data_IF_527117038572
#
_entry.id   IF_527117038572
#
_cell.length_a   1.000
_cell.length_b   1.000
_cell.length_c   1.000
_cell.angle_alpha   90.00
_cell.angle_beta   90.00
_cell.angle_gamma   90.00
#
_symmetry.space_group_name_H-M   'P 1'
#
loop_
_entity.id
_entity.type
_entity.pdbx_description
1 polymer ?
#
# COMPACT_ATOMS: atom_id res chain seq x y z
N UNK A 1 -48.38 -17.21 -59.92
CA UNK A 1 -47.84 -17.90 -58.82
C UNK A 1 -46.03 -16.96 -58.69
N UNK A 2 -45.68 -16.56 -59.52
CA UNK A 2 -44.74 -15.66 -59.84
C UNK A 2 -44.16 -14.83 -58.98
N UNK A 3 -45.31 -13.93 -58.89
CA UNK A 3 -45.73 -12.46 -58.54
C UNK A 3 -45.77 -12.85 -56.38
N UNK A 4 -46.53 -13.83 -56.60
CA UNK A 4 -46.67 -14.02 -54.56
C UNK A 4 -45.28 -14.80 -54.34
N UNK A 5 -44.53 -14.99 -55.12
CA UNK A 5 -43.05 -15.26 -54.42
C UNK A 5 -42.24 -14.71 -54.57
N UNK A 6 -42.11 -13.81 -55.48
CA UNK A 6 -41.48 -12.30 -55.36
C UNK A 6 -42.17 -11.46 -54.74
N UNK A 7 -43.68 -11.57 -54.24
CA UNK A 7 -43.50 -10.51 -53.06
C UNK A 7 -43.04 -10.89 -51.69
N UNK A 8 -43.55 -11.95 -51.60
CA UNK A 8 -42.67 -12.82 -50.24
C UNK A 8 -41.11 -12.34 -50.33
N UNK A 9 -40.05 -12.19 -51.32
CA UNK A 9 -39.31 -12.84 -50.92
C UNK A 9 -38.58 -10.87 -50.52
N UNK A 10 -39.39 -9.97 -50.93
CA UNK A 10 -39.73 -8.88 -50.88
C UNK A 10 -39.52 -8.36 -49.73
N UNK A 11 -40.89 -9.18 -48.95
CA UNK A 11 -41.07 -8.80 -47.79
C UNK A 11 -40.11 -9.96 -46.62
N UNK A 12 -39.74 -10.25 -46.65
CA UNK A 12 -38.51 -11.04 -46.38
C UNK A 12 -37.50 -10.19 -45.86
N UNK A 13 -36.87 -9.56 -47.07
CA UNK A 13 -35.89 -8.22 -47.43
C UNK A 13 -36.18 -7.24 -46.29
N UNK A 14 -37.38 -7.07 -46.22
CA UNK A 14 -37.74 -5.57 -45.98
C UNK A 14 -37.50 -5.87 -43.86
N UNK A 15 -37.80 -7.41 -43.85
CA UNK A 15 -37.87 -7.65 -42.63
C UNK A 15 -35.97 -8.01 -41.96
N UNK A 16 -35.51 -8.25 -42.70
CA UNK A 16 -34.28 -8.00 -42.31
C UNK A 16 -33.26 -7.08 -42.39
N UNK A 17 -34.27 -6.29 -43.58
CA UNK A 17 -33.38 -4.88 -43.64
C UNK A 17 -34.09 -3.97 -42.44
N UNK A 18 -34.99 -4.01 -41.66
CA UNK A 18 -35.88 -3.22 -40.51
C UNK A 18 -35.25 -4.08 -39.14
N UNK A 19 -34.56 -5.27 -39.19
CA UNK A 19 -34.19 -6.03 -37.98
C UNK A 19 -32.37 -5.85 -38.24
N UNK A 20 -31.83 -5.44 -39.11
CA UNK A 20 -30.39 -5.20 -39.25
C UNK A 20 -30.21 -3.87 -38.97
N UNK A 21 -31.28 -2.87 -39.60
CA UNK A 21 -31.36 -1.07 -39.08
C UNK A 21 -31.31 -0.94 -37.44
N UNK A 22 -32.21 -1.70 -37.07
CA UNK A 22 -32.76 -1.94 -35.75
C UNK A 22 -31.27 -2.50 -34.46
N UNK A 23 -30.96 -3.76 -35.01
CA UNK A 23 -29.68 -3.94 -34.56
C UNK A 23 -28.50 -3.36 -34.41
N UNK A 24 -28.23 -2.16 -35.60
CA UNK A 24 -27.11 -1.61 -35.89
C UNK A 24 -27.74 0.45 -34.52
N UNK A 25 -28.63 0.22 -34.57
CA UNK A 25 -29.15 1.38 -33.85
C UNK A 25 -28.76 1.05 -32.45
N UNK A 26 -28.89 -0.14 -31.74
CA UNK A 26 -28.56 -1.02 -30.30
C UNK A 26 -27.17 -0.82 -31.08
N UNK A 27 -26.55 -0.85 -31.30
CA UNK A 27 -24.78 -1.34 -31.20
C UNK A 27 -24.39 0.31 -31.40
N UNK A 28 -25.04 1.69 -31.45
CA UNK A 28 -24.67 2.80 -31.02
C UNK A 28 -24.85 2.55 -29.58
N UNK A 29 -23.60 4.01 -29.01
CA UNK A 29 -23.65 4.70 -27.57
C UNK A 29 -25.10 5.06 -26.89
N UNK A 30 -25.27 4.88 -25.38
CA UNK A 30 -26.67 5.58 -25.02
C UNK A 30 -26.44 7.03 -25.67
N UNK A 31 -25.80 7.55 -25.08
CA UNK A 31 -25.34 9.18 -25.22
C UNK A 31 -24.16 9.80 -25.60
N UNK A 32 -23.67 9.71 -26.41
CA UNK A 32 -22.49 10.84 -27.21
C UNK A 32 -22.11 12.05 -26.39
N UNK A 33 -23.09 13.19 -26.64
CA UNK A 33 -23.87 14.31 -26.47
C UNK A 33 -23.22 14.70 -24.90
N UNK A 34 -23.93 14.25 -24.05
CA UNK A 34 -23.49 14.28 -22.80
C UNK A 34 -23.24 13.01 -21.87
N UNK A 35 -22.14 12.69 -22.29
CA UNK A 35 -21.74 11.45 -21.77
C UNK A 35 -21.31 11.02 -20.00
N UNK A 36 -21.96 10.24 -19.57
CA UNK A 36 -22.06 9.49 -18.09
C UNK A 36 -20.68 8.91 -17.44
N UNK A 37 -20.32 8.84 -16.54
CA UNK A 37 -19.58 7.58 -16.29
C UNK A 37 -20.50 6.87 -15.22
N UNK A 38 -20.51 5.89 -15.40
CA UNK A 38 -21.21 4.73 -14.85
C UNK A 38 -20.38 3.58 -13.98
N UNK A 39 -20.07 3.28 -12.93
CA UNK A 39 -19.07 2.17 -12.40
C UNK A 39 -19.97 1.32 -12.45
N UNK A 40 -19.75 -0.09 -12.70
CA UNK A 40 -20.32 -1.40 -12.70
C UNK A 40 -19.45 -2.73 -12.26
N UNK A 41 -19.54 -2.96 -10.94
CA UNK A 41 -18.89 -4.02 -10.57
C UNK A 41 -19.49 -5.67 -11.66
N UNK A 42 -18.46 -6.70 -11.85
CA UNK A 42 -18.89 -7.27 -12.36
C UNK A 42 -18.53 -8.93 -11.83
N UNK A 43 -19.35 -9.55 -11.70
CA UNK A 43 -18.38 -10.48 -10.51
C UNK A 43 -18.13 -11.55 -10.75
N UNK A 44 -17.30 -12.25 -9.82
CA UNK A 44 -16.24 -13.81 -10.68
C UNK A 44 -17.63 -14.21 -10.71
N UNK A 45 -17.37 -15.37 -11.91
CA UNK A 45 -18.52 -16.39 -12.42
C UNK A 45 -19.71 -15.90 -12.74
N UNK A 46 -19.72 -14.37 -13.40
CA UNK A 46 -21.00 -13.98 -14.32
C UNK A 46 -21.00 -14.62 -15.85
N UNK A 47 -21.67 -15.16 -15.99
CA UNK A 47 -21.56 -15.40 -17.96
C UNK A 47 -22.19 -14.41 -18.49
N UNK A 48 -21.48 -14.18 -19.88
CA UNK A 48 -21.37 -13.32 -21.29
C UNK A 48 -23.28 -12.63 -20.83
N UNK A 49 -23.95 -13.24 -20.41
CA UNK A 49 -25.44 -13.30 -20.57
C UNK A 49 -25.66 -12.29 -19.49
N UNK A 50 -25.38 -12.61 -17.88
CA UNK A 50 -25.80 -12.32 -16.91
C UNK A 50 -25.08 -10.76 -16.78
N UNK A 51 -23.81 -10.45 -17.29
CA UNK A 51 -22.84 -9.22 -17.76
C UNK A 51 -23.59 -8.60 -18.82
N UNK A 52 -24.40 -8.58 -19.56
CA UNK A 52 -25.42 -7.99 -20.59
C UNK A 52 -26.09 -7.74 -19.77
N UNK A 53 -26.79 -8.57 -19.37
CA UNK A 53 -27.81 -7.82 -18.62
C UNK A 53 -28.08 -6.89 -17.64
N UNK A 54 -27.05 -7.06 -16.83
CA UNK A 54 -26.24 -6.27 -15.41
C UNK A 54 -26.09 -4.76 -16.47
N UNK A 55 -25.04 -4.80 -17.40
CA UNK A 55 -25.02 -3.92 -17.97
C UNK A 55 -26.17 -3.15 -18.73
N UNK A 56 -27.24 -3.53 -18.94
CA UNK A 56 -28.24 -2.85 -19.94
C UNK A 56 -29.15 -2.61 -18.50
N UNK A 57 -29.42 -2.98 -17.49
CA UNK A 57 -29.97 -2.61 -16.38
C UNK A 57 -29.29 -1.31 -15.54
N UNK A 58 -27.80 -1.18 -15.54
CA UNK A 58 -26.91 0.02 -15.52
C UNK A 58 -27.32 0.86 -16.31
N UNK A 59 -27.50 0.99 -17.29
CA UNK A 59 -27.97 1.76 -18.54
C UNK A 59 -26.72 2.22 -19.32
N UNK A 60 -25.49 1.15 -19.40
CA UNK A 60 -24.44 1.04 -19.77
C UNK A 60 -24.44 0.86 -21.41
N UNK A 61 -25.38 -0.24 -21.49
CA UNK A 61 -25.84 -0.65 -23.06
C UNK A 61 -27.28 -0.51 -23.12
N UNK A 62 -27.38 -0.27 -24.28
CA UNK A 62 -29.07 -0.30 -24.89
C UNK A 62 -30.24 -1.72 -24.88
N UNK A 63 -28.69 -2.65 -25.29
CA UNK A 63 -30.09 -4.19 -25.24
C UNK A 63 -28.73 -5.50 -24.88
N UNK A 64 -29.60 -5.83 -23.53
CA UNK A 64 -28.72 -7.25 -23.17
C UNK A 64 -28.07 -8.03 -24.05
N UNK A 65 -29.84 -8.54 -25.12
CA UNK A 65 -29.60 -9.52 -25.63
C UNK A 65 -29.20 -9.19 -27.47
N UNK A 66 -28.54 -7.96 -28.05
CA UNK A 66 -27.96 -7.85 -29.15
C UNK A 66 -26.88 -7.77 -28.30
N UNK A 67 -25.80 -7.33 -27.01
CA UNK A 67 -24.58 -7.16 -26.63
C UNK A 67 -24.57 -8.79 -26.79
N UNK A 68 -24.84 -10.02 -25.99
CA UNK A 68 -24.55 -10.60 -26.05
C UNK A 68 -24.60 -11.99 -27.12
N UNK A 69 -25.21 -11.56 -28.24
CA UNK A 69 -25.45 -12.14 -29.66
C UNK A 69 -24.00 -11.82 -29.80
N UNK A 70 -23.88 -10.45 -30.14
CA UNK A 70 -22.34 -9.64 -30.46
C UNK A 70 -20.98 -10.74 -30.00
N UNK A 71 -21.16 -10.79 -28.31
CA UNK A 71 -20.33 -11.55 -27.75
C UNK A 71 -20.00 -12.71 -28.47
N UNK A 72 -20.99 -14.00 -28.29
CA UNK A 72 -21.40 -15.47 -29.75
C UNK A 72 -20.95 -14.83 -31.03
N UNK A 73 -21.40 -13.94 -31.54
CA UNK A 73 -20.83 -14.17 -33.14
C UNK A 73 -19.13 -13.86 -33.05
N UNK A 74 -18.64 -13.13 -32.46
CA UNK A 74 -17.24 -12.71 -31.97
C UNK A 74 -16.46 -13.96 -31.66
N UNK A 75 -17.25 -15.02 -30.93
CA UNK A 75 -16.59 -15.89 -30.23
C UNK A 75 -15.93 -15.58 -28.82
N UNK A 76 -16.53 -14.80 -28.60
CA UNK A 76 -15.65 -13.61 -26.95
C UNK A 76 -16.65 -14.51 -25.80
N UNK A 77 -15.57 -15.08 -24.72
CA UNK A 77 -16.06 -15.50 -23.76
C UNK A 77 -15.26 -15.37 -22.82
N UNK A 78 -14.35 -14.46 -22.81
CA UNK A 78 -13.20 -14.43 -21.80
C UNK A 78 -13.31 -13.24 -21.14
N UNK A 79 -14.32 -12.87 -20.39
CA UNK A 79 -14.80 -11.40 -20.01
C UNK A 79 -14.38 -11.75 -18.59
N UNK A 80 -13.57 -10.20 -18.01
CA UNK A 80 -12.73 -10.40 -16.76
C UNK A 80 -14.02 -9.83 -15.84
N UNK A 81 -13.83 -10.60 -14.53
CA UNK A 81 -14.45 -10.08 -13.57
C UNK A 81 -13.42 -8.60 -13.02
N UNK A 82 -14.32 -8.07 -12.23
CA UNK A 82 -13.72 -6.53 -11.61
C UNK A 82 -14.91 -5.56 -11.73
N UNK A 83 -14.64 -4.03 -11.34
CA UNK A 83 -15.39 -3.16 -11.50
C UNK A 83 -14.60 -2.06 -12.63
N UNK A 84 -15.42 -1.81 -13.58
CA UNK A 84 -15.36 -0.85 -14.40
C UNK A 84 -15.94 -0.10 -14.86
N UNK A 85 -15.23 1.58 -14.89
CA UNK A 85 -15.75 2.53 -15.13
C UNK A 85 -16.05 2.41 -16.81
N UNK A 86 -17.40 2.79 -17.06
CA UNK A 86 -18.37 2.89 -18.35
C UNK A 86 -18.60 4.77 -18.78
N UNK A 87 -18.32 4.80 -19.80
CA UNK A 87 -18.77 6.30 -20.38
C UNK A 87 -20.34 5.64 -21.18
N UNK A 88 -21.63 6.31 -20.75
CA UNK A 88 -22.48 6.20 -21.85
C UNK A 88 -22.41 6.56 -23.16
N UNK A 89 -21.31 7.31 -23.93
CA UNK A 89 -20.58 7.34 -24.98
C UNK A 89 -19.99 5.65 -25.53
N UNK A 90 -19.34 4.46 -24.68
CA UNK A 90 -18.86 3.68 -24.95
C UNK A 90 -19.60 3.10 -26.25
N UNK A 91 -19.33 2.22 -27.23
CA UNK A 91 -19.57 1.64 -28.09
C UNK A 91 -19.59 0.09 -27.41
N UNK A 92 -20.68 -1.21 -27.78
CA UNK A 92 -20.82 -2.46 -27.25
C UNK A 92 -19.02 -2.61 -27.27
N UNK A 93 -18.67 -2.68 -28.88
CA UNK A 93 -17.13 -3.13 -28.96
C UNK A 93 -16.26 -2.37 -28.30
N UNK A 94 -15.87 -1.25 -27.89
CA UNK A 94 -15.32 -0.61 -26.76
C UNK A 94 -15.03 -1.32 -25.44
N UNK A 95 -16.87 -1.53 -24.84
CA UNK A 95 -17.27 -2.08 -23.34
C UNK A 95 -16.22 -3.77 -23.55
N UNK A 96 -16.85 -4.09 -24.72
CA UNK A 96 -16.13 -5.41 -24.72
C UNK A 96 -14.43 -5.62 -24.82
N UNK A 97 -13.96 -4.86 -24.90
CA UNK A 97 -12.72 -4.61 -25.34
C UNK A 97 -11.83 -4.73 -24.08
N UNK A 98 -12.26 -3.32 -22.72
CA UNK A 98 -12.54 -3.06 -21.74
C UNK A 98 -12.35 -4.28 -20.90
N UNK A 99 -13.69 -4.87 -21.00
CA UNK A 99 -13.74 -6.37 -20.24
C UNK A 99 -12.91 -7.27 -20.58
N UNK A 100 -12.00 -7.78 -21.76
CA UNK A 100 -11.53 -8.50 -21.83
C UNK A 100 -10.35 -8.50 -21.60
N UNK A 101 -9.57 -6.81 -21.41
CA UNK A 101 -8.10 -6.29 -21.05
C UNK A 101 -8.49 -6.26 -19.51
N UNK A 102 -9.35 -5.95 -18.94
CA UNK A 102 -9.53 -6.06 -17.64
C UNK A 102 -8.90 -5.18 -17.11
N UNK A 103 -9.01 -3.60 -17.93
CA UNK A 103 -8.61 -2.77 -17.96
C UNK A 103 -9.97 -2.10 -16.78
N UNK A 104 -9.53 -2.74 -15.39
CA UNK A 104 -10.29 -2.51 -14.04
C UNK A 104 -10.09 -1.08 -13.32
N UNK A 105 -11.13 -0.43 -12.98
CA UNK A 105 -11.76 1.00 -12.42
C UNK A 105 -10.23 0.68 -10.95
N UNK A 106 -9.52 1.55 -10.67
CA UNK A 106 -8.08 1.05 -9.51
C UNK A 106 -8.92 2.09 -8.89
N UNK A 107 -8.25 2.31 -7.63
CA UNK A 107 -7.74 3.25 -6.07
C UNK A 107 -6.98 3.50 -5.98
N UNK A 108 -5.98 4.71 -5.34
CA UNK A 108 -4.76 5.15 -5.08
C UNK A 108 -4.95 5.22 -3.55
N UNK A 109 -3.75 4.52 -2.98
CA UNK A 109 -3.59 5.03 -1.76
C UNK A 109 -1.82 5.07 -1.64
N UNK A 110 -1.81 6.50 -0.89
CA UNK A 110 -0.33 7.06 -0.49
C UNK A 110 -0.05 6.61 1.05
N UNK A 111 0.94 5.87 0.97
CA UNK A 111 1.74 5.62 2.58
C UNK A 111 2.87 6.75 2.51
N UNK A 112 2.99 7.45 3.38
CA UNK A 112 3.88 8.78 3.70
C UNK A 112 5.26 7.78 4.43
N UNK A 113 6.21 8.09 4.68
CA UNK A 113 7.35 8.01 5.21
C UNK A 113 7.38 8.19 7.05
N UNK A 114 7.12 7.54 7.68
CA UNK A 114 7.07 7.53 8.70
C UNK A 114 6.00 6.96 9.81
N UNK A 115 5.14 6.56 8.88
CA UNK A 115 3.95 5.82 9.00
C UNK A 115 4.10 4.39 9.20
N UNK A 116 3.19 4.14 10.91
CA UNK A 116 3.26 3.24 11.48
C UNK A 116 2.02 1.77 10.53
N UNK A 117 1.95 0.92 10.81
CA UNK A 117 1.18 -0.05 10.51
C UNK A 117 -0.35 -0.03 10.42
N UNK A 118 -0.39 0.88 12.17
CA UNK A 118 -1.56 1.48 12.35
C UNK A 118 -2.13 2.39 11.52
N UNK A 119 -1.47 3.73 11.29
CA UNK A 119 -1.66 4.57 10.43
C UNK A 119 -1.63 4.23 9.14
N UNK A 120 -1.39 3.21 8.15
CA UNK A 120 -1.93 2.54 7.31
C UNK A 120 -3.12 1.60 7.37
N UNK A 121 -3.28 0.75 8.10
CA UNK A 121 -4.49 0.63 8.09
C UNK A 121 -6.06 1.36 8.63
N UNK A 122 -5.66 2.23 9.17
CA UNK A 122 -6.49 3.30 9.64
C UNK A 122 -6.53 4.04 8.10
N UNK A 123 -5.68 4.31 6.82
CA UNK A 123 -5.92 4.93 5.79
C UNK A 123 -6.58 4.06 4.89
N UNK A 124 -6.60 2.61 4.85
CA UNK A 124 -7.45 1.72 4.10
C UNK A 124 -9.64 1.47 5.05
N UNK A 125 -9.34 1.95 6.24
CA UNK A 125 -10.08 1.43 6.89
C UNK A 125 -10.88 2.93 6.25
N UNK A 126 -10.74 4.16 5.81
CA UNK A 126 -11.23 5.40 5.58
C UNK A 126 -11.73 6.04 4.43
N UNK A 127 -11.63 4.27 3.21
CA UNK A 127 -12.01 4.51 1.68
C UNK A 127 -13.82 3.89 2.12
N UNK A 128 -14.17 5.39 1.24
CA UNK A 128 -15.17 4.75 1.00
C UNK A 128 -15.68 3.76 -0.47
N UNK A 129 -14.90 3.35 -0.72
CA UNK A 129 -15.02 2.67 -1.77
C UNK A 129 -13.54 2.02 -2.58
N UNK A 130 -13.21 1.16 -2.48
CA UNK A 130 -14.22 -0.22 -1.80
C UNK A 130 -13.82 0.15 -0.04
N UNK A 131 -14.91 -0.78 -0.07
CA UNK A 131 -14.60 -1.35 2.02
C UNK A 131 -14.05 -2.08 2.08
N UNK A 132 -12.85 -1.97 3.08
CA UNK A 132 -12.07 -2.88 3.71
C UNK A 132 -12.17 -2.91 5.01
N UNK A 133 -12.45 -4.39 5.43
CA UNK A 133 -12.27 -4.28 6.87
C UNK A 133 -10.49 -4.50 7.23
N UNK A 134 -10.12 -3.34 8.32
CA UNK A 134 -9.20 -2.92 9.30
C UNK A 134 -8.46 -4.16 9.75
N UNK A 135 -9.50 -4.88 10.84
CA UNK A 135 -8.38 -6.45 11.16
C UNK A 135 -8.55 -7.32 10.17
N UNK A 136 -8.99 -7.64 9.29
CA UNK A 136 -9.10 -8.74 8.41
C UNK A 136 -7.46 -7.89 7.52
N UNK A 137 -7.64 -6.97 6.69
CA UNK A 137 -6.33 -6.80 6.05
C UNK A 137 -5.33 -6.57 7.19
N UNK A 138 -5.22 -6.59 8.60
CA UNK A 138 -4.25 -6.83 9.80
C UNK A 138 -3.64 -7.95 9.52
N UNK A 139 -4.45 -9.18 9.68
CA UNK A 139 -4.33 -10.27 9.75
C UNK A 139 -3.76 -11.07 8.45
N UNK A 140 -4.33 -10.58 7.32
CA UNK A 140 -3.29 -11.08 5.99
C UNK A 140 -2.33 -10.23 5.73
N UNK A 141 -2.06 -9.34 6.34
CA UNK A 141 -0.32 -8.67 6.42
C UNK A 141 0.34 -9.14 7.37
N UNK A 142 -0.17 -9.70 8.83
CA UNK A 142 0.82 -10.37 9.41
C UNK A 142 1.05 -12.09 9.34
N UNK A 143 -0.05 -12.54 8.29
CA UNK A 143 0.47 -13.54 8.16
C UNK A 143 1.20 -14.09 7.22
N UNK A 144 1.28 -13.27 5.72
CA UNK A 144 2.11 -13.45 4.43
C UNK A 144 3.06 -12.44 5.20
N UNK A 145 3.34 -11.96 6.37
CA UNK A 145 4.82 -11.18 6.79
C UNK A 145 5.60 -12.62 7.70
N UNK A 146 4.91 -13.18 8.05
CA UNK A 146 5.07 -14.34 9.24
C UNK A 146 5.56 -15.78 7.97
N UNK A 147 5.28 -15.61 6.73
CA UNK A 147 5.96 -16.39 5.65
C UNK A 147 7.14 -15.94 5.33
N UNK A 148 7.56 -14.99 5.25
CA UNK A 148 8.75 -14.12 5.41
C UNK A 148 9.98 -15.20 5.77
N UNK A 149 9.56 -15.76 6.62
CA UNK A 149 10.68 -16.17 7.68
C UNK A 149 11.97 -15.24 8.30
N UNK A 150 11.92 -13.89 8.45
CA UNK A 150 12.82 -12.96 9.05
C UNK A 150 13.12 -13.07 10.33
N UNK A 151 14.25 -13.61 10.86
CA UNK A 151 14.87 -13.74 12.19
C UNK A 151 14.35 -12.43 12.72
N UNK A 152 12.81 -12.67 13.78
CA UNK A 152 12.68 -11.68 14.52
C UNK A 152 13.03 -12.21 15.97
N UNK A 153 13.49 -11.47 16.80
CA UNK A 153 13.88 -11.17 18.36
C UNK A 153 12.59 -10.80 19.37
N UNK A 154 11.68 -11.84 19.14
CA UNK A 154 10.30 -11.47 20.28
C UNK A 154 9.75 -12.96 20.68
N UNK A 155 9.42 -13.03 21.46
CA UNK A 155 8.95 -14.47 22.58
C UNK A 155 7.44 -14.23 21.52
N UNK A 156 6.77 -15.54 21.87
CA UNK A 156 5.30 -15.86 21.24
C UNK A 156 4.49 -14.70 22.72
N UNK A 157 5.02 -15.19 23.52
CA UNK A 157 4.51 -14.30 24.98
C UNK A 157 3.88 -13.00 24.53
N UNK A 158 5.25 -12.01 23.91
CA UNK A 158 4.99 -10.90 23.88
C UNK A 158 3.96 -10.42 22.82
N UNK A 159 4.23 -11.32 21.72
CA UNK A 159 2.54 -11.34 20.76
C UNK A 159 1.17 -11.77 21.60
N UNK A 160 1.36 -11.96 22.44
CA UNK A 160 0.41 -12.21 22.78
C UNK A 160 -0.79 -10.85 23.88
N UNK A 161 0.37 -9.96 23.99
CA UNK A 161 0.39 -8.85 24.58
C UNK A 161 -0.60 -7.48 23.82
N UNK A 162 -0.20 -7.76 22.98
CA UNK A 162 -0.86 -6.56 21.44
C UNK A 162 -0.06 -5.61 21.66
N UNK A 163 1.34 -5.81 21.81
CA UNK A 163 2.25 -4.67 22.12
C UNK A 163 3.16 -4.77 20.66
N UNK A 164 3.00 -6.34 20.15
CA UNK A 164 4.20 -5.76 19.21
C UNK A 164 3.23 -6.10 17.88
N UNK A 165 3.89 -5.57 16.85
CA UNK A 165 3.37 -6.01 15.16
C UNK A 165 4.27 -6.33 14.49
N UNK A 166 4.70 -7.44 14.30
CA UNK A 166 5.45 -8.25 13.66
C UNK A 166 5.99 -7.77 12.53
N UNK A 167 4.62 -7.08 11.28
CA UNK A 167 4.36 -6.66 10.13
C UNK A 167 5.16 -4.83 9.97
N UNK A 168 5.25 -4.42 10.91
CA UNK A 168 5.91 -3.18 11.11
C UNK A 168 6.93 -2.80 10.56
N UNK A 169 6.91 -1.47 9.92
CA UNK A 169 7.87 -1.27 8.94
C UNK A 169 8.10 -1.86 7.60
N UNK A 170 7.17 -3.08 6.78
CA UNK A 170 7.58 -3.97 5.89
C UNK A 170 7.23 -3.10 4.82
N UNK A 171 6.01 -2.21 4.93
CA UNK A 171 5.20 -2.01 4.26
C UNK A 171 5.70 -0.58 3.46
N UNK A 172 6.39 -0.46 2.04
CA UNK A 172 7.33 0.70 1.64
C UNK A 172 6.45 1.59 1.31
N UNK A 173 7.05 2.78 1.85
CA UNK A 173 6.35 4.25 1.82
C UNK A 173 6.47 4.37 0.28
N UNK A 174 5.05 4.74 -0.70
CA UNK A 174 4.62 4.74 -1.95
C UNK A 174 3.16 5.16 -2.10
N UNK A 175 3.05 5.29 -3.28
CA UNK A 175 2.01 5.48 -3.40
C UNK A 175 1.86 4.08 -4.06
N UNK A 176 0.43 3.36 -4.27
CA UNK A 176 0.23 1.91 -4.29
C UNK A 176 -0.94 2.44 -5.43
N UNK A 177 -1.18 1.07 -6.43
CA UNK A 177 -2.83 1.29 -7.25
C UNK A 177 -2.85 -0.11 -7.26
N UNK A 178 -4.25 0.10 -6.73
CA UNK A 178 -4.79 -1.72 -6.17
C UNK A 178 -6.56 -1.77 -7.37
N UNK A 179 -6.55 -2.67 -7.86
CA UNK A 179 -8.41 -2.68 -8.95
C UNK A 179 -8.92 -2.88 -7.68
N UNK A 180 -9.98 -2.15 -7.61
CA UNK A 180 -11.16 -2.11 -7.07
C UNK A 180 -11.88 -3.08 -6.57
N UNK A 181 -11.57 -4.44 -7.33
CA UNK A 181 -11.87 -5.82 -7.23
C UNK A 181 -10.84 -6.90 -5.96
N UNK A 182 -9.95 -6.25 -5.77
CA UNK A 182 -9.21 -6.85 -4.54
C UNK A 182 -9.33 -6.69 -2.98
N UNK A 183 -9.70 -8.09 -2.65
CA UNK A 183 -9.85 -7.97 -1.49
C UNK A 183 -8.24 -7.85 -0.66
N UNK A 184 -8.95 -7.56 0.83
CA UNK A 184 -7.64 -7.59 1.62
C UNK A 184 -6.22 -8.83 1.72
N UNK A 185 -6.70 -10.04 1.39
CA UNK A 185 -5.84 -10.44 1.03
C UNK A 185 -4.67 -10.23 -0.30
N UNK A 186 -5.44 -9.99 -1.04
CA UNK A 186 -4.89 -9.69 -2.48
C UNK A 186 -4.05 -8.07 -2.38
N UNK A 187 -4.13 -7.32 -1.21
CA UNK A 187 -3.53 -5.89 -1.21
C UNK A 187 -2.53 -6.10 0.09
N UNK A 188 -2.83 -7.29 1.08
CA UNK A 188 -1.11 -8.06 1.64
C UNK A 188 -0.45 -8.38 0.84
N UNK A 189 -0.98 -9.24 -0.12
CA UNK A 189 0.06 -9.63 -1.47
C UNK A 189 0.96 -9.08 -1.94
N UNK A 190 0.01 -7.79 -2.41
CA UNK A 190 0.61 -7.26 -3.12
C UNK A 190 1.88 -6.36 -2.18
N UNK A 191 1.09 -5.54 -1.31
CA UNK A 191 2.11 -4.50 -0.08
C UNK A 191 3.19 -5.78 0.40
N UNK A 192 3.43 -6.63 0.11
CA UNK A 192 4.29 -8.07 0.82
C UNK A 192 5.51 -8.57 -0.62
N UNK A 193 4.85 -8.23 -1.39
CA UNK A 193 5.73 -8.78 -2.72
C UNK A 193 5.97 -7.23 -3.21
N UNK A 194 5.38 -6.31 -3.00
CA UNK A 194 7.07 -5.24 -3.13
C UNK A 194 7.96 -5.42 -2.50
N UNK A 195 7.92 -5.35 -0.56
CA UNK A 195 8.50 -5.38 -0.31
C UNK A 195 9.72 -6.53 -0.49
N UNK A 196 9.26 -7.81 -0.81
CA UNK A 196 9.85 -8.64 -1.14
C UNK A 196 11.23 -8.61 -2.33
N UNK A 197 10.24 -7.58 -3.00
CA UNK A 197 10.68 -7.50 -4.43
C UNK A 197 11.67 -6.00 -4.60
N UNK A 198 11.48 -5.11 -3.79
CA UNK A 198 12.12 -3.65 -4.06
C UNK A 198 13.05 -3.24 -2.56
N UNK A 199 12.51 -4.19 -1.55
CA UNK A 199 13.34 -4.03 0.15
C UNK A 199 14.22 -5.17 0.36
N UNK A 200 13.34 -6.37 0.55
CA UNK A 200 14.32 -6.82 0.96
C UNK A 200 15.53 -7.69 0.54
N UNK A 201 15.98 -7.84 -0.93
CA UNK A 201 17.04 -7.97 -1.28
C UNK A 201 18.00 -7.42 -1.43
N UNK A 202 18.07 -5.62 -1.23
CA UNK A 202 19.17 -4.95 -0.87
C UNK A 202 19.91 -5.11 0.68
N UNK A 203 18.42 -4.94 1.31
CA UNK A 203 18.86 -5.72 3.15
C UNK A 203 19.35 -6.58 3.28
N UNK A 204 18.95 -7.87 3.06
CA UNK A 204 19.87 -8.86 2.73
C UNK A 204 21.06 -9.04 1.99
N UNK A 205 21.53 -8.35 1.29
CA UNK A 205 22.74 -8.26 1.00
C UNK A 205 23.63 -7.01 2.04
N UNK A 206 23.26 -6.60 2.80
CA UNK A 206 23.74 -5.99 3.59
C UNK A 206 24.27 -6.91 4.56
N UNK A 207 23.15 -7.11 5.51
CA UNK A 207 22.99 -7.82 6.17
C UNK A 207 24.00 -9.21 6.20
N UNK A 208 24.43 -9.63 5.05
CA UNK A 208 25.48 -10.90 4.82
C UNK A 208 26.70 -10.35 4.77
N UNK A 209 27.10 -8.61 5.28
CA UNK A 209 28.00 -8.13 5.39
C UNK A 209 28.22 -7.44 6.82
N UNK A 210 27.66 -7.78 7.68
CA UNK A 210 27.12 -6.76 8.71
C UNK A 210 26.85 -7.66 10.08
N UNK A 211 27.14 -7.55 11.12
CA UNK A 211 26.88 -8.18 12.34
C UNK A 211 24.72 -8.11 12.95
N UNK A 212 23.94 -7.78 11.50
CA UNK A 212 22.99 -7.80 12.40
C UNK A 212 21.85 -8.62 11.15
N UNK A 213 20.95 -9.17 11.47
CA UNK A 213 20.13 -9.40 10.15
C UNK A 213 19.25 -8.80 9.78
N UNK A 214 18.89 -9.40 8.39
CA UNK A 214 17.81 -8.09 7.62
C UNK A 214 16.76 -7.02 8.32
N UNK A 215 16.20 -7.93 9.09
CA UNK A 215 15.02 -7.35 10.12
C UNK A 215 15.66 -6.08 10.85
N UNK A 216 16.92 -6.39 12.06
CA UNK A 216 17.26 -5.60 13.03
C UNK A 216 17.73 -4.37 11.59
N UNK A 217 18.24 -4.13 10.90
CA UNK A 217 18.85 -3.60 9.63
C UNK A 217 17.75 -2.60 9.49
N UNK A 218 15.96 -2.97 9.05
CA UNK A 218 14.82 -2.76 9.07
C UNK A 218 14.47 -1.41 10.28
N UNK A 219 14.95 -2.24 11.46
CA UNK A 219 14.71 -1.65 13.22
C UNK A 219 15.42 -0.23 12.81
N UNK A 220 16.68 -0.61 12.29
CA UNK A 220 17.53 0.34 12.76
C UNK A 220 17.08 1.47 11.41
N UNK A 221 16.57 1.07 10.65
CA UNK A 221 16.40 2.23 9.37
C UNK A 221 14.83 2.89 9.85
N UNK A 222 14.05 2.47 10.54
CA UNK A 222 12.53 3.34 10.96
C UNK A 222 13.08 3.75 12.28
N UNK A 223 14.46 3.44 13.22
CA UNK A 223 14.70 4.92 14.21
C UNK A 223 15.21 5.94 13.72
N UNK A 224 16.05 6.04 12.48
CA UNK A 224 16.69 7.23 11.65
C UNK A 224 15.45 7.88 10.87
N UNK A 225 14.81 7.05 10.35
CA UNK A 225 13.86 8.03 9.89
C UNK A 225 12.34 8.57 10.66
N UNK A 226 12.78 8.45 11.99
CA UNK A 226 11.94 8.95 12.86
C UNK A 226 12.91 9.96 13.29
N UNK A 227 14.13 9.83 13.74
CA UNK A 227 14.98 10.56 14.21
C UNK A 227 15.04 12.05 13.48
N UNK A 228 15.08 11.37 12.11
CA UNK A 228 15.92 12.35 10.88
C UNK A 228 14.91 13.60 10.13
N UNK A 229 14.73 14.93 10.89
CA UNK A 229 14.10 15.49 10.25
C UNK A 229 14.91 16.23 8.96
N UNK A 230 16.18 16.26 8.98
CA UNK A 230 16.68 16.68 7.71
C UNK A 230 17.67 15.57 6.89
N UNK A 231 17.33 15.23 6.08
CA UNK A 231 17.84 13.27 5.32
C UNK A 231 19.16 13.09 4.98
N UNK A 232 19.81 14.48 4.91
CA UNK A 232 21.30 14.54 4.86
C UNK A 232 22.33 14.29 6.25
N UNK A 233 21.43 14.15 6.76
CA UNK A 233 22.22 13.74 8.68
C UNK A 233 21.58 12.09 8.56
N UNK A 234 20.90 11.44 7.93
CA UNK A 234 20.63 9.79 7.99
C UNK A 234 22.00 8.91 8.65
N UNK A 235 22.73 9.40 7.53
CA UNK A 235 24.06 8.49 7.85
C UNK A 235 24.82 8.93 9.32
N UNK A 236 24.83 10.23 9.25
CA UNK A 236 25.56 10.29 10.90
C UNK A 236 24.55 10.08 12.19
N UNK A 237 23.25 9.69 12.03
CA UNK A 237 21.91 9.57 12.99
C UNK A 237 23.14 8.08 12.84
N UNK A 238 22.63 7.28 11.85
CA UNK A 238 22.84 5.47 11.95
C UNK A 238 24.33 5.46 12.23
N UNK A 239 25.35 6.32 12.19
CA UNK A 239 26.77 5.90 13.16
C UNK A 239 26.44 6.34 14.69
N UNK A 240 25.81 7.36 14.74
CA UNK A 240 25.61 6.91 16.45
C UNK A 240 24.64 6.01 17.38
N UNK A 241 23.54 5.42 16.13
CA UNK A 241 23.22 3.88 16.88
C UNK A 241 23.63 2.54 16.84
N UNK A 242 24.81 2.59 15.87
CA UNK A 242 25.60 1.52 15.84
C UNK A 242 26.95 1.93 17.09
N UNK A 243 27.29 2.85 17.12
CA UNK A 243 28.16 3.37 18.05
C UNK A 243 27.54 2.99 19.92
N UNK A 244 26.70 3.45 19.69
CA UNK A 244 25.83 3.14 21.08
C UNK A 244 25.87 1.89 20.88
N UNK A 245 25.18 0.87 20.16
CA UNK A 245 24.87 -0.51 20.37
C UNK A 245 26.37 -1.58 20.51
N UNK A 246 27.16 -1.37 20.14
CA UNK A 246 28.80 -1.77 20.39
C UNK A 246 29.16 -0.88 21.44
N UNK A 247 28.78 0.12 21.90
CA UNK A 247 29.56 0.37 22.94
C UNK A 247 28.47 -0.27 24.39
N UNK A 248 26.91 -1.33 23.72
CA UNK A 248 26.15 -1.32 24.94
C UNK A 248 25.35 -0.65 25.70
N UNK A 249 25.69 0.58 25.08
CA UNK A 249 24.69 1.91 25.53
C UNK A 249 23.06 1.51 25.25
N UNK A 250 22.64 2.51 25.88
CA UNK A 250 20.67 2.63 25.30
C UNK A 250 20.33 3.51 24.65
N UNK A 251 20.00 3.67 23.72
CA UNK A 251 19.67 4.09 22.29
C UNK A 251 19.03 5.64 22.92
N UNK A 252 18.76 5.59 23.82
CA UNK A 252 17.53 6.81 24.39
C UNK A 252 16.61 7.70 23.04
N UNK A 253 16.14 6.87 22.47
CA UNK A 253 15.45 7.67 21.39
C UNK A 253 14.38 8.00 21.77
N UNK A 254 13.56 9.01 21.89
CA UNK A 254 12.49 9.73 22.21
C UNK A 254 11.36 8.88 21.34
N UNK A 255 11.51 8.75 19.65
CA UNK A 255 10.70 7.93 18.86
C UNK A 255 10.02 7.05 19.25
N UNK A 256 11.13 6.15 20.16
CA UNK A 256 11.16 4.52 20.77
C UNK A 256 9.72 5.15 21.61
N UNK A 257 9.92 5.80 22.78
CA UNK A 257 9.06 6.32 23.58
C UNK A 257 7.47 6.61 23.20
N UNK A 258 7.57 6.85 21.79
CA UNK A 258 6.33 7.60 21.77
C UNK A 258 5.35 6.66 20.56
N UNK A 259 5.92 5.83 20.24
CA UNK A 259 5.64 4.61 19.82
C UNK A 259 5.33 3.39 20.48
N UNK A 260 5.71 3.41 21.66
CA UNK A 260 5.13 2.96 22.97
C UNK A 260 4.04 3.28 23.54
N UNK A 261 3.68 4.90 23.80
CA UNK A 261 2.12 5.59 24.20
C UNK A 261 1.00 5.14 23.45
N UNK A 262 0.42 4.94 24.33
CA UNK A 262 -1.61 5.07 23.99
C UNK A 262 -1.64 5.88 22.65
N UNK A 263 -1.07 6.72 22.99
CA UNK A 263 -1.15 8.39 21.79
C UNK A 263 0.00 8.95 21.85
N UNK A 264 0.04 9.43 20.16
CA UNK A 264 1.09 10.38 20.48
C UNK A 264 0.81 11.41 20.78
N UNK A 265 2.09 12.29 21.43
CA UNK A 265 2.08 13.59 22.06
C UNK A 265 3.16 14.38 21.24
N UNK A 266 2.71 15.62 21.49
CA UNK A 266 4.12 16.86 20.52
C UNK A 266 5.44 16.64 20.96
N UNK A 267 5.80 16.49 22.57
CA UNK A 267 6.65 16.02 23.38
C UNK A 267 6.72 15.57 24.37
N UNK A 268 7.43 14.04 24.30
CA UNK A 268 8.24 13.52 25.39
C UNK A 268 8.06 13.88 26.63
N UNK A 269 8.02 13.96 27.75
CA UNK A 269 7.99 14.17 28.94
C UNK A 269 9.04 13.09 29.79
N UNK A 270 9.00 13.86 30.94
CA UNK A 270 9.98 13.07 31.66
C UNK A 270 9.52 11.71 32.39
N UNK A 271 7.94 11.70 32.03
CA UNK A 271 7.22 11.15 32.86
C UNK A 271 6.84 10.18 32.08
N UNK A 272 6.94 9.90 30.55
CA UNK A 272 6.60 9.10 29.64
C UNK A 272 7.73 8.40 29.65
N UNK A 273 9.15 8.43 30.00
CA UNK A 273 10.24 7.78 30.02
C UNK A 273 9.92 7.07 30.78
N UNK A 274 9.65 6.78 31.92
CA UNK A 274 9.65 5.55 32.50
C UNK A 274 8.35 4.46 32.56
N UNK A 275 7.81 4.65 30.86
CA UNK A 275 6.88 3.43 30.32
C UNK A 275 7.74 2.21 30.77
N UNK A 276 6.48 1.09 31.07
CA UNK A 276 7.38 -0.37 30.78
C UNK A 276 6.74 -1.05 29.84
N UNK A 277 8.03 -0.82 28.38
CA UNK A 277 7.93 -1.16 27.31
C UNK A 277 8.91 -1.82 26.35
N UNK A 278 8.80 -2.81 25.95
CA UNK A 278 10.21 -3.42 25.39
C UNK A 278 10.74 -2.54 24.02
N UNK A 279 9.63 -1.75 23.64
CA UNK A 279 10.28 -0.12 22.96
C UNK A 279 10.94 0.90 23.64
N UNK A 280 10.89 0.88 25.07
CA UNK A 280 11.24 1.91 25.95
C UNK A 280 12.96 1.90 25.60
N UNK A 281 13.81 2.61 24.65
CA UNK A 281 14.99 2.56 24.85
C UNK A 281 15.86 3.48 25.58
N UNK A 282 15.02 3.81 26.31
CA UNK A 282 15.36 4.46 27.83
C UNK A 282 16.00 3.66 28.61
N UNK A 283 15.32 2.45 28.83
CA UNK A 283 15.29 1.27 29.84
C UNK A 283 16.04 0.01 29.61
N UNK A 284 15.73 -0.37 27.80
CA UNK A 284 16.27 -1.17 27.35
C UNK A 284 17.83 -0.65 26.48
N UNK A 285 18.92 -1.82 26.50
CA UNK A 285 20.12 -1.38 25.74
C UNK A 285 19.72 -1.94 24.37
N UNK A 286 19.27 -3.02 23.72
CA UNK A 286 19.18 -3.14 22.46
C UNK A 286 18.37 -2.55 21.84
N UNK A 287 18.62 -2.94 20.51
CA UNK A 287 17.22 -2.77 19.42
C UNK A 287 16.03 -3.08 20.27
N UNK A 288 14.95 -1.95 19.72
CA UNK A 288 13.69 -2.29 20.10
C UNK A 288 12.94 -3.59 19.38
N UNK A 289 11.96 -4.43 19.63
CA UNK A 289 11.56 -5.73 19.25
C UNK A 289 10.99 -5.90 17.34
N UNK A 290 10.32 -4.68 16.98
CA UNK A 290 10.05 -4.14 15.68
C UNK A 290 10.73 -2.93 15.28
N UNK A 291 10.57 -2.48 13.88
CA UNK A 291 10.66 -1.39 13.48
C UNK A 291 9.69 -0.52 14.09
N UNK A 292 9.64 0.85 14.40
CA UNK A 292 8.43 1.63 14.65
C UNK A 292 7.42 2.79 13.77
N UNK A 293 7.99 2.60 12.55
CA UNK A 293 7.51 3.05 11.32
C UNK A 293 7.91 2.32 9.86
N UNK A 294 7.32 2.92 8.86
CA UNK A 294 7.43 2.51 7.48
C UNK A 294 8.60 3.59 7.20
N UNK A 295 10.32 2.93 6.76
CA UNK A 295 11.19 3.88 6.67
C UNK A 295 11.25 4.16 4.97
N UNK A 296 11.42 5.48 4.71
CA UNK A 296 12.40 5.88 3.47
C UNK A 296 13.30 5.10 3.18
N UNK A 297 13.37 5.72 1.33
CA UNK A 297 14.42 5.06 0.86
C UNK A 297 16.04 5.53 1.47
N UNK A 298 16.28 6.86 1.91
CA UNK A 298 16.71 7.64 2.08
C UNK A 298 17.69 7.04 4.11
N UNK A 299 16.29 6.46 4.85
CA UNK A 299 16.69 5.92 5.80
C UNK A 299 17.00 4.61 5.87
N UNK A 300 16.44 3.62 5.00
CA UNK A 300 17.15 2.18 4.58
C UNK A 300 18.49 2.33 4.25
N UNK A 301 18.99 3.06 3.18
CA UNK A 301 20.38 3.78 2.41
C UNK A 301 21.32 4.20 4.20
N UNK A 302 21.07 4.70 4.48
CA UNK A 302 21.62 5.16 5.17
C UNK A 302 21.95 4.03 7.15
N UNK A 303 21.12 3.04 7.24
CA UNK A 303 21.28 2.23 7.90
C UNK A 303 21.56 0.88 7.72
N UNK A 304 21.72 0.48 6.32
CA UNK A 304 22.91 -0.18 5.26
C UNK A 304 24.61 -0.01 5.28
N UNK A 305 24.63 1.34 5.06
CA UNK A 305 25.71 2.43 4.69
C UNK A 305 25.63 3.85 5.50
N UNK A 306 25.93 3.42 6.82
CA UNK A 306 26.38 4.34 7.75
C UNK A 306 27.48 5.31 7.53
N UNK A 307 27.62 6.53 8.00
CA UNK A 307 28.79 7.37 8.07
C UNK A 307 29.53 6.29 9.40
N UNK A 308 31.20 6.28 9.01
CA UNK A 308 32.14 6.36 10.10
C UNK A 308 32.27 7.74 10.90
N UNK A 309 32.24 7.46 12.14
CA UNK A 309 32.44 8.72 13.24
C UNK A 309 32.71 8.13 14.58
N UNK A 310 32.89 8.84 15.02
CA UNK A 310 32.88 8.73 16.73
C UNK A 310 32.06 9.47 17.34
N UNK A 311 31.01 9.79 16.56
CA UNK A 311 30.28 10.21 17.67
C UNK A 311 29.37 9.50 18.70
N UNK A 312 28.63 9.45 19.68
CA UNK A 312 27.73 8.92 20.74
C UNK A 312 26.64 9.97 21.33
N UNK A 313 26.38 11.01 20.45
CA UNK A 313 25.23 11.92 21.09
C UNK A 313 24.84 12.90 20.35
N UNK A 314 23.43 13.34 19.97
CA UNK A 314 23.12 14.57 19.39
C UNK A 314 21.73 15.01 19.78
N UNK A 315 21.68 16.22 20.00
CA UNK A 315 20.70 17.13 20.24
C UNK A 315 20.01 18.00 18.69
N UNK A 316 18.49 17.78 18.88
CA UNK A 316 18.28 18.49 17.38
C UNK A 316 18.27 20.09 17.86
N UNK A 317 18.50 21.10 16.69
CA UNK A 317 18.39 22.70 16.70
C UNK A 317 16.57 22.80 16.58
N UNK A 318 16.66 24.33 17.05
CA UNK A 318 15.22 24.73 16.33
C UNK A 318 14.98 24.50 14.51
N UNK A 319 15.90 24.88 14.04
CA UNK A 319 16.00 24.49 12.34
C UNK A 319 16.02 23.44 11.63
N UNK A 320 16.20 22.34 12.90
CA UNK A 320 15.64 20.69 12.61
C UNK A 320 17.12 20.01 12.15
N UNK A 321 18.21 20.88 12.26
CA UNK A 321 19.65 20.05 12.14
C UNK A 321 19.88 19.59 13.31
N UNK A 322 20.73 18.33 13.53
CA UNK A 322 21.11 18.39 14.80
C UNK A 322 22.92 19.00 15.15
N UNK A 323 23.15 18.83 16.28
CA UNK A 323 24.81 18.50 17.07
C UNK A 323 25.06 17.28 17.17
N UNK A 324 26.04 16.87 16.34
CA UNK A 324 26.80 15.48 16.98
C UNK A 324 28.01 15.53 17.79
N UNK A 325 27.91 15.01 19.10
CA UNK A 325 28.74 15.11 19.73
C UNK A 325 29.73 13.59 20.36
N UNK A 326 30.80 13.65 20.77
CA UNK A 326 31.69 12.35 20.96
C UNK A 326 31.63 11.79 22.45
N UNK A 327 31.87 12.76 23.16
CA UNK A 327 31.06 12.64 24.61
C UNK A 327 30.18 13.07 25.56
N UNK A 328 30.18 12.58 26.42
CA UNK A 328 28.75 13.68 27.42
C UNK A 328 29.02 15.18 27.72
N UNK A 329 30.42 15.29 28.28
CA UNK A 329 30.85 16.62 28.48
C UNK A 329 30.71 17.32 27.62
N UNK A 330 31.42 17.23 26.40
CA UNK A 330 31.15 18.07 25.24
C UNK A 330 29.83 18.30 24.78
N UNK A 331 28.92 17.10 24.39
CA UNK A 331 27.61 17.57 24.45
C UNK A 331 26.17 18.47 25.50
N UNK A 332 26.84 18.38 26.48
CA UNK A 332 26.39 19.45 27.63
C UNK A 332 27.19 20.71 27.64
N UNK A 333 28.49 20.90 27.44
CA UNK A 333 28.84 22.36 26.50
C UNK A 333 28.27 22.86 25.55
N UNK A 334 28.02 21.67 24.47
CA UNK A 334 27.66 22.42 22.93
C UNK A 334 26.29 22.52 23.33
N UNK A 335 25.55 22.20 24.69
CA UNK A 335 24.22 22.60 24.74
C UNK A 335 24.19 23.83 25.03
N UNK A 336 25.22 24.16 26.20
CA UNK A 336 25.25 25.38 27.08
C UNK A 336 25.78 26.60 25.70
N UNK A 337 26.72 26.28 25.23
CA UNK A 337 27.20 27.08 24.26
C UNK A 337 26.13 27.85 22.99
N UNK A 338 25.26 26.90 22.46
CA UNK A 338 24.08 27.29 22.11
C UNK A 338 23.18 27.56 22.36
N UNK A 339 22.82 27.20 24.08
CA UNK A 339 21.80 28.16 24.89
C UNK A 339 19.69 26.86 24.56
N UNK A 340 20.21 25.53 24.71
CA UNK A 340 20.22 24.54 24.91
C UNK A 340 19.43 23.99 26.38
#
# INVERSE_FOLDING_TARGET
MKLKRTALVFLVFIILLSFSLRAYSLMEPINELDPQEILVEIEKGMTGRAIAEKLEKEGVIKSSTIFYLLLRFKGIDNLRAGYYRFSTSDTPLKIIDKLQRGEEEIFKITIPEGFTLQEILNRFAALEIPKYKRDLLAREINRQVAELKLPMDFSDSDLSKDQIYPAEGIIIPTTYNFPLSYSESDIAEELINYFVEKRLPQIKEAAAKMDYSAYELLIIASLIEEEGKLKSENKTIASVIYNRLQAGMPLQLDATVQYALPERTKRVLYNDLKIDSPYNTYQVSNLPPTPIASPGDLAVEAAINPAQSDYLFYFAREDGSHVFTESYDQHLQKQKELNY
#
